data_IF_063055314199
#
_entry.id   IF_063055314199
#
_cell.length_a   1.000
_cell.length_b   1.000
_cell.length_c   1.000
_cell.angle_alpha   90.00
_cell.angle_beta   90.00
_cell.angle_gamma   90.00
#
_symmetry.space_group_name_H-M   'P 1'
#
loop_
_entity.id
_entity.type
_entity.pdbx_description
1 polymer ?
#
# COMPACT_ATOMS: atom_id res chain seq x y z
N UNK A 1 30.74 1.08 19.00
CA UNK A 1 29.55 1.58 19.49
C UNK A 1 29.25 2.86 18.75
N UNK A 2 29.55 3.21 17.73
CA UNK A 2 29.70 4.90 17.37
C UNK A 2 29.02 5.41 15.93
N UNK A 3 28.51 3.48 15.58
CA UNK A 3 27.68 3.59 13.98
C UNK A 3 26.31 4.31 14.15
N UNK A 4 25.77 4.32 14.91
CA UNK A 4 24.55 5.00 15.31
C UNK A 4 23.61 6.33 15.74
N UNK A 5 25.08 6.95 16.29
CA UNK A 5 24.62 8.57 16.40
C UNK A 5 23.97 8.80 15.40
N UNK A 6 24.27 9.11 14.08
CA UNK A 6 23.60 9.60 12.70
C UNK A 6 21.99 9.30 13.04
N UNK A 7 21.83 7.64 12.47
CA UNK A 7 20.58 7.39 12.53
C UNK A 7 19.37 7.90 13.84
N UNK A 8 20.39 7.95 14.99
CA UNK A 8 19.49 8.37 15.93
C UNK A 8 19.25 9.90 15.77
N UNK A 9 20.04 11.11 15.58
CA UNK A 9 19.63 12.19 15.50
C UNK A 9 18.20 12.34 14.57
N UNK A 10 18.61 11.68 12.74
CA UNK A 10 17.86 11.35 12.05
C UNK A 10 16.51 11.04 12.63
N UNK A 11 16.09 10.26 13.42
CA UNK A 11 15.14 9.94 14.11
C UNK A 11 14.54 10.65 14.87
N UNK A 12 15.32 11.33 15.49
CA UNK A 12 15.07 12.22 16.46
C UNK A 12 14.14 13.79 15.52
N UNK A 13 15.31 14.25 14.83
CA UNK A 13 14.83 15.33 13.53
C UNK A 13 12.85 14.86 13.20
N UNK A 14 12.75 13.44 12.60
CA UNK A 14 11.49 13.16 11.60
C UNK A 14 10.32 12.83 13.35
N UNK A 15 11.00 13.09 13.90
CA UNK A 15 9.72 12.60 15.22
C UNK A 15 9.80 14.71 15.54
N UNK A 16 10.13 15.41 15.39
CA UNK A 16 10.08 16.70 16.05
C UNK A 16 9.12 17.00 14.57
N UNK A 17 9.69 17.06 13.41
CA UNK A 17 8.79 17.25 12.50
C UNK A 17 7.42 16.68 12.35
N UNK A 18 7.36 15.89 13.17
CA UNK A 18 5.72 14.80 13.07
C UNK A 18 5.14 16.02 14.45
N UNK A 19 6.11 15.79 15.20
CA UNK A 19 5.19 16.64 16.50
C UNK A 19 4.92 18.40 16.02
N UNK A 20 5.35 18.63 15.39
CA UNK A 20 5.29 20.13 15.52
C UNK A 20 4.55 20.20 13.87
N UNK A 21 4.46 19.51 13.24
CA UNK A 21 3.19 19.31 12.14
C UNK A 21 1.67 19.05 11.96
N UNK A 22 1.06 20.31 12.05
CA UNK A 22 -0.95 20.15 11.60
C UNK A 22 -1.48 19.34 11.16
N UNK A 23 -0.87 19.23 10.16
CA UNK A 23 -1.52 18.96 8.36
C UNK A 23 -0.20 18.43 7.79
N UNK A 24 -0.30 16.98 7.96
CA UNK A 24 0.80 15.80 7.69
C UNK A 24 -0.01 15.10 6.38
N UNK A 25 0.57 14.98 4.67
CA UNK A 25 -0.06 14.15 3.90
C UNK A 25 0.89 13.22 3.64
N UNK A 26 0.41 11.73 3.53
CA UNK A 26 0.72 10.17 3.45
C UNK A 26 0.83 9.85 2.38
N UNK A 27 1.86 9.75 1.57
CA UNK A 27 1.71 8.94 0.20
C UNK A 27 1.89 7.15 0.55
N UNK A 28 1.34 6.31 -0.02
CA UNK A 28 1.47 4.71 0.17
C UNK A 28 1.44 4.07 -1.33
N UNK A 29 2.38 3.45 -1.01
CA UNK A 29 2.48 1.97 -2.13
C UNK A 29 2.70 0.89 -1.72
N UNK A 30 2.68 -0.62 -2.55
CA UNK A 30 2.85 -1.99 -1.78
C UNK A 30 3.36 -2.35 -1.39
N UNK A 31 4.74 -1.49 -0.46
CA UNK A 31 5.80 -1.27 0.31
C UNK A 31 5.17 -1.05 2.05
N UNK A 32 4.31 -0.78 1.61
CA UNK A 32 4.05 -0.85 2.95
C UNK A 32 2.64 -1.76 3.26
N UNK A 33 2.24 -2.88 2.45
CA UNK A 33 1.66 -3.95 3.03
C UNK A 33 2.77 -5.00 2.99
N UNK A 34 3.57 -5.39 2.61
CA UNK A 34 4.52 -6.49 2.32
C UNK A 34 4.97 -7.38 3.72
N UNK A 35 4.83 -6.25 5.10
CA UNK A 35 4.81 -6.66 6.61
C UNK A 35 3.43 -7.23 6.88
N UNK A 36 2.58 -7.19 5.94
CA UNK A 36 1.23 -7.80 6.31
C UNK A 36 0.72 -9.55 5.11
N UNK A 37 2.24 -9.50 4.42
CA UNK A 37 2.15 -10.78 3.27
C UNK A 37 1.94 -10.50 1.80
N UNK A 38 1.62 -9.30 2.26
CA UNK A 38 1.34 -8.92 0.46
C UNK A 38 2.13 -8.62 -0.28
N UNK A 39 2.50 -9.21 -1.60
CA UNK A 39 3.88 -9.21 -2.04
C UNK A 39 3.66 -7.84 -2.69
N UNK A 40 4.97 -7.12 -2.69
CA UNK A 40 5.08 -6.02 -3.79
C UNK A 40 4.70 -6.35 -5.04
N UNK A 41 4.78 -4.90 -6.14
CA UNK A 41 4.84 -5.62 -7.60
C UNK A 41 6.34 -5.57 -7.89
N UNK A 42 7.39 -4.52 -7.36
CA UNK A 42 9.12 -4.75 -8.03
C UNK A 42 10.13 -5.07 -7.27
N UNK A 43 9.78 -5.32 -6.19
CA UNK A 43 10.88 -5.87 -5.11
C UNK A 43 11.79 -7.30 -5.23
N UNK A 44 13.13 -7.51 -4.72
CA UNK A 44 13.11 -8.75 -4.73
C UNK A 44 11.73 -10.45 -5.30
N UNK A 45 11.13 -10.02 -4.40
CA UNK A 45 10.19 -10.83 -4.40
C UNK A 45 8.61 -10.51 -5.03
N UNK A 46 9.10 -9.25 -5.81
CA UNK A 46 7.30 -8.54 -6.34
C UNK A 46 6.99 -9.38 -7.78
N UNK A 47 5.44 -9.29 -7.33
CA UNK A 47 4.85 -10.06 -8.38
C UNK A 47 5.44 -9.96 -10.20
N UNK A 48 5.52 -8.51 -10.24
CA UNK A 48 6.04 -8.14 -11.97
C UNK A 48 7.67 -8.29 -11.96
N UNK A 49 8.52 -8.91 -10.82
CA UNK A 49 9.92 -9.24 -10.78
C UNK A 49 9.68 -11.29 -10.98
N UNK A 50 9.30 -11.98 -10.74
CA UNK A 50 8.97 -13.43 -10.51
C UNK A 50 7.93 -13.64 -11.88
N UNK A 51 7.10 -12.28 -12.60
CA UNK A 51 6.33 -12.48 -13.41
C UNK A 51 6.16 -11.52 -14.48
N UNK A 52 7.00 -11.05 -15.71
CA UNK A 52 6.19 -10.40 -16.29
C UNK A 52 5.29 -10.09 -16.70
N UNK A 53 5.22 -10.83 -17.08
CA UNK A 53 3.37 -11.24 -18.11
C UNK A 53 2.51 -10.71 -16.87
N UNK A 54 2.42 -10.80 -15.85
CA UNK A 54 1.31 -10.65 -14.66
C UNK A 54 1.52 -8.64 -14.68
N UNK A 55 2.10 -7.84 -15.54
CA UNK A 55 2.45 -6.79 -15.77
C UNK A 55 1.32 -5.83 -17.00
N UNK A 56 1.42 -7.01 -17.98
CA UNK A 56 0.80 -7.11 -18.57
C UNK A 56 -0.84 -6.76 -18.37
N UNK A 57 -1.50 -7.46 -17.63
CA UNK A 57 -2.59 -7.66 -16.68
C UNK A 57 -2.76 -6.13 -16.20
N UNK A 58 -2.13 -5.35 -16.16
CA UNK A 58 -2.22 -3.98 -15.28
C UNK A 58 -1.78 -2.65 -16.28
N UNK A 59 -1.84 -3.08 -17.30
CA UNK A 59 -1.93 -2.26 -18.86
C UNK A 59 -2.58 -2.20 -19.53
N UNK A 60 -3.57 -1.11 -19.68
CA UNK A 60 -4.99 -1.03 -19.76
C UNK A 60 -4.89 -1.33 -21.95
N UNK A 61 -4.10 -1.26 -22.62
CA UNK A 61 -3.81 -1.28 -23.74
C UNK A 61 -3.43 -2.66 -24.15
N UNK A 62 -2.67 -3.83 -23.25
CA UNK A 62 -2.60 -5.47 -23.47
C UNK A 62 -3.80 -5.90 -22.98
N UNK A 63 -4.54 -5.09 -21.75
CA UNK A 63 -6.03 -5.53 -20.58
C UNK A 63 -7.18 -5.12 -22.11
N UNK A 64 -7.05 -4.48 -22.49
CA UNK A 64 -8.29 -4.17 -23.40
C UNK A 64 -8.27 -5.09 -24.91
N UNK A 65 -6.89 -5.56 -25.89
CA UNK A 65 -6.88 -6.05 -27.10
C UNK A 65 -6.37 -7.40 -26.91
N UNK A 66 -5.84 -7.85 -25.71
CA UNK A 66 -5.80 -9.59 -25.56
C UNK A 66 -7.60 -10.41 -24.45
N UNK A 67 -8.24 -10.73 -25.24
CA UNK A 67 -9.07 -11.52 -24.55
C UNK A 67 -8.82 -12.34 -23.74
N UNK A 68 -7.77 -13.39 -23.63
CA UNK A 68 -6.81 -14.31 -22.85
C UNK A 68 -6.32 -13.66 -21.51
N UNK A 69 -5.66 -12.53 -21.52
CA UNK A 69 -5.19 -11.38 -20.49
C UNK A 69 -6.58 -11.10 -19.56
N UNK A 70 -7.61 -10.90 -20.11
CA UNK A 70 -8.82 -10.30 -19.48
C UNK A 70 -9.43 -11.34 -18.69
N UNK A 71 -9.55 -12.97 -19.31
CA UNK A 71 -10.21 -13.95 -18.77
C UNK A 71 -9.21 -14.43 -17.96
N UNK A 72 -7.96 -13.99 -17.68
CA UNK A 72 -6.98 -14.97 -16.82
C UNK A 72 -7.55 -13.93 -15.50
N UNK A 73 -7.39 -12.74 -15.71
CA UNK A 73 -7.49 -11.56 -14.30
C UNK A 73 -8.41 -11.73 -13.79
N UNK A 74 -9.94 -12.05 -14.68
CA UNK A 74 -11.15 -11.98 -14.38
C UNK A 74 -11.34 -13.25 -13.72
N UNK A 75 -11.11 -14.61 -13.88
CA UNK A 75 -10.95 -15.82 -12.98
C UNK A 75 -10.21 -15.22 -12.12
N UNK A 76 -9.03 -14.62 -11.16
CA UNK A 76 -8.41 -14.71 -9.92
C UNK A 76 -9.10 -13.81 -9.50
N UNK A 77 -9.75 -12.96 -10.11
CA UNK A 77 -10.90 -12.16 -9.22
C UNK A 77 -11.57 -12.59 -8.82
N UNK A 78 -12.63 -13.92 -9.58
CA UNK A 78 -13.72 -14.08 -9.47
C UNK A 78 -13.64 -15.58 -8.05
N UNK A 79 -12.17 -15.76 -8.18
CA UNK A 79 -11.69 -16.75 -7.27
C UNK A 79 -11.81 -16.65 -6.05
N UNK A 80 -12.01 -15.32 -5.49
CA UNK A 80 -11.98 -14.95 -4.30
C UNK A 80 -10.52 -15.32 -3.48
N UNK A 81 -9.80 -15.34 -4.21
CA UNK A 81 -8.40 -15.91 -3.04
C UNK A 81 -8.01 -14.60 -3.15
N UNK A 82 -8.19 -13.33 -3.53
CA UNK A 82 -7.23 -12.04 -3.36
C UNK A 82 -7.53 -12.03 -1.97
N UNK A 83 -6.35 -11.75 -0.97
CA UNK A 83 -6.11 -11.85 0.22
C UNK A 83 -7.16 -11.92 1.14
N UNK A 84 -8.18 -13.38 1.31
CA UNK A 84 -9.05 -13.61 2.15
C UNK A 84 -8.95 -13.16 3.96
N UNK A 85 -7.57 -13.13 4.48
CA UNK A 85 -7.06 -13.25 5.54
C UNK A 85 -5.83 -12.56 5.92
N UNK A 86 -6.02 -11.10 4.97
CA UNK A 86 -4.91 -10.27 5.49
C UNK A 86 -4.95 -9.09 6.91
N UNK A 87 -4.31 -8.97 7.82
CA UNK A 87 -4.55 -7.92 8.92
C UNK A 87 -3.48 -6.54 8.66
N UNK A 88 -4.12 -5.88 9.02
CA UNK A 88 -2.66 -4.35 9.25
C UNK A 88 -1.95 -4.30 9.55
N UNK A 89 -0.59 -4.15 9.65
CA UNK A 89 0.58 -4.34 10.23
C UNK A 89 0.56 -2.92 10.96
N UNK A 90 1.77 -2.92 12.09
CA UNK A 90 2.55 -1.85 12.74
C UNK A 90 2.70 -0.17 11.87
N UNK A 91 2.98 -0.25 10.28
CA UNK A 91 3.18 0.42 9.66
C UNK A 91 1.71 1.26 9.38
N UNK A 92 1.02 0.45 9.10
CA UNK A 92 -0.95 0.74 8.84
C UNK A 92 -1.45 1.50 10.39
N UNK A 93 -1.27 0.90 10.92
CA UNK A 93 -1.69 1.09 12.74
C UNK A 93 -1.05 2.63 13.77
N UNK A 94 0.20 2.30 13.24
CA UNK A 94 1.30 4.08 13.22
C UNK A 94 0.67 4.91 12.03
N UNK A 95 -0.04 4.94 11.13
CA UNK A 95 -0.73 5.79 10.31
C UNK A 95 -2.22 6.17 10.64
N UNK A 96 -2.19 5.33 11.10
CA UNK A 96 -4.12 5.29 11.64
C UNK A 96 -4.09 6.22 13.17
N UNK A 97 -2.81 6.04 14.34
CA UNK A 97 -2.62 6.74 15.27
C UNK A 97 -2.23 8.40 15.16
N UNK A 98 -1.97 8.75 13.99
CA UNK A 98 -1.83 10.18 13.49
C UNK A 98 -2.95 11.04 13.23
N UNK A 99 -4.01 9.74 12.98
CA UNK A 99 -5.49 10.90 12.72
C UNK A 99 -5.62 12.09 12.54
N UNK A 100 -5.57 12.21 14.23
CA UNK A 100 -6.12 14.19 14.52
C UNK A 100 -4.98 14.77 13.60
N UNK A 101 -3.83 14.75 13.21
CA UNK A 101 -2.84 15.49 12.50
C UNK A 101 -3.01 15.25 11.04
N UNK A 102 -3.43 14.34 10.59
CA UNK A 102 -3.68 13.64 9.37
C UNK A 102 -4.28 14.75 8.47
N UNK A 103 -4.13 15.02 7.78
CA UNK A 103 -4.45 15.87 5.98
C UNK A 103 -5.44 15.24 5.38
N UNK A 104 -4.71 14.29 4.77
CA UNK A 104 -4.61 13.23 3.47
C UNK A 104 -3.87 12.19 3.34
N UNK A 105 -4.16 10.74 3.64
CA UNK A 105 -3.32 9.48 2.95
C UNK A 105 -4.34 9.14 1.52
N UNK A 106 -3.33 9.26 0.72
CA UNK A 106 -2.84 8.82 -0.29
C UNK A 106 -2.54 7.27 -0.85
N UNK A 107 -3.04 6.26 -1.37
CA UNK A 107 -3.17 5.14 -0.88
C UNK A 107 -3.01 4.57 -3.04
N UNK A 108 -2.31 3.89 -3.17
CA UNK A 108 -1.72 3.25 -4.43
C UNK A 108 -2.55 1.89 -4.27
N UNK A 109 -2.62 1.61 -2.88
CA UNK A 109 -2.78 -0.08 -2.94
C UNK A 109 -4.41 -0.14 -2.92
N UNK A 110 -4.60 -1.08 -3.70
CA UNK A 110 -6.02 -1.67 -3.40
C UNK A 110 -6.84 -2.40 -2.46
N UNK A 111 -5.79 -2.94 -1.49
CA UNK A 111 -6.02 -3.71 -0.17
C UNK A 111 -6.94 -3.54 0.72
N UNK A 112 -7.22 -2.14 0.76
CA UNK A 112 -7.73 -1.45 1.92
C UNK A 112 -7.49 -1.95 3.28
N UNK A 113 -6.19 -2.32 3.64
CA UNK A 113 -5.65 -2.25 4.60
C UNK A 113 -5.62 -0.81 5.98
N UNK A 114 -5.14 0.20 5.36
CA UNK A 114 -5.40 1.81 5.65
C UNK A 114 -6.99 1.78 6.32
N UNK A 115 -8.12 1.25 5.85
CA UNK A 115 -9.30 1.62 6.55
C UNK A 115 -9.38 0.73 7.51
N UNK A 116 -9.07 -0.55 7.10
CA UNK A 116 -9.30 -1.79 8.56
C UNK A 116 -8.13 -1.89 9.53
N UNK A 117 -7.22 -0.81 9.44
CA UNK A 117 -6.60 -0.44 10.32
C UNK A 117 -6.96 0.92 11.38
N UNK A 118 -7.79 1.37 11.17
CA UNK A 118 -9.13 2.67 11.49
C UNK A 118 -8.98 3.93 10.86
N UNK A 119 -7.67 4.09 9.67
CA UNK A 119 -7.33 5.53 8.85
C UNK A 119 -8.49 5.86 8.57
N UNK A 120 -9.31 7.30 9.34
CA UNK A 120 -10.17 7.98 8.99
C UNK A 120 -10.97 8.01 7.19
N UNK A 121 -11.86 7.48 6.92
CA UNK A 121 -12.47 7.02 5.56
C UNK A 121 -12.75 8.27 4.84
N UNK A 122 -13.05 9.31 5.21
CA UNK A 122 -13.23 10.87 4.22
C UNK A 122 -11.81 11.63 4.26
N UNK A 123 -10.55 10.76 4.91
CA UNK A 123 -9.48 10.97 4.28
C UNK A 123 -8.40 10.13 4.01
N UNK A 124 -8.69 9.04 3.42
CA UNK A 124 -8.54 7.92 2.42
C UNK A 124 -8.71 8.20 0.83
N UNK A 125 -7.43 8.72 0.54
CA UNK A 125 -7.94 8.54 -0.93
C UNK A 125 -7.44 7.29 -2.00
N UNK A 126 -7.66 6.73 -2.55
CA UNK A 126 -7.42 5.19 -2.97
C UNK A 126 -7.54 5.68 -4.57
N UNK A 127 -6.15 5.80 -5.25
CA UNK A 127 -5.48 6.34 -6.70
C UNK A 127 -6.39 5.12 -7.69
N UNK A 128 -6.07 3.92 -6.98
CA UNK A 128 -6.47 2.99 -7.68
C UNK A 128 -7.52 2.08 -8.06
N UNK A 129 -8.15 2.54 -6.89
CA UNK A 129 -9.60 2.03 -6.87
C UNK A 129 -9.19 0.74 -5.32
N UNK A 130 -10.19 0.03 -5.45
CA UNK A 130 -10.33 -0.76 -3.91
C UNK A 130 -10.87 -2.09 -4.62
N UNK A 131 -10.36 -3.01 -3.84
CA UNK A 131 -11.04 -4.24 -4.68
C UNK A 131 -12.54 -5.33 -3.69
N UNK A 132 -12.29 -4.51 -2.24
CA UNK A 132 -13.62 -4.73 -1.67
C UNK A 132 -14.79 -4.05 -1.59
N UNK A 133 -14.79 -2.61 -2.56
CA UNK A 133 -16.12 -1.96 -2.51
C UNK A 133 -16.91 -2.22 -3.77
#
# INVERSE_FOLDING_TARGET
MEQNKPLQNELENVREVIKESSKIVVLTGAGISTDSGIPDFRGPNGVWTKNPEAEKASNIRYYTTSPEIRKKNWALRASGDLWPTVAPNEGHKALAKLQEKLLLLITQNIDGLHQLAGSPVDRVVEIHGNTKK
#
